data_IF_134450543498
#
_entry.id   IF_134450543498
#
_cell.length_a   1.000
_cell.length_b   1.000
_cell.length_c   1.000
_cell.angle_alpha   90.00
_cell.angle_beta   90.00
_cell.angle_gamma   90.00
#
_symmetry.space_group_name_H-M   'P 1'
#
loop_
_entity.id
_entity.type
_entity.pdbx_description
1 polymer ?
#
# COMPACT_ATOMS: atom_id res chain seq x y z
N UNK A 1 -1.52 5.73 7.10
CA UNK A 1 -2.24 5.16 6.41
C UNK A 1 -1.87 4.18 5.38
N UNK A 2 -2.31 2.83 4.92
CA UNK A 2 -2.20 1.51 3.80
C UNK A 2 -2.71 2.04 2.98
N UNK A 3 -2.20 2.18 1.87
CA UNK A 3 -2.82 2.67 0.27
C UNK A 3 -2.10 1.04 0.00
N UNK A 4 -3.46 0.48 -0.61
CA UNK A 4 -4.03 -0.77 -1.39
C UNK A 4 -3.94 -1.11 -2.32
N UNK A 5 -3.13 -1.80 -3.07
CA UNK A 5 -3.21 -1.47 -4.47
C UNK A 5 -4.10 -3.22 -5.40
N UNK A 6 -4.89 -3.40 -5.85
CA UNK A 6 -5.70 -4.86 -5.94
C UNK A 6 -5.17 -5.27 -7.43
N UNK A 7 -4.70 -6.06 -8.02
CA UNK A 7 -4.51 -6.76 -9.03
C UNK A 7 -3.09 -6.28 -10.09
N UNK A 8 -1.90 -7.05 -9.19
CA UNK A 8 -0.08 -7.08 -9.27
C UNK A 8 -0.26 -6.99 -10.62
N UNK A 9 -0.82 -7.60 -11.46
CA UNK A 9 -0.66 -7.47 -12.95
C UNK A 9 -0.85 -5.50 -13.76
N UNK A 10 -2.09 -5.77 -13.26
CA UNK A 10 -2.43 -4.05 -13.61
C UNK A 10 -1.94 -3.11 -13.02
N UNK A 11 -1.14 -2.92 -11.76
CA UNK A 11 -0.34 -2.23 -11.27
C UNK A 11 0.86 -2.24 -11.27
N UNK A 12 1.13 -3.09 -11.82
CA UNK A 12 2.96 -3.63 -12.38
C UNK A 12 3.50 -2.35 -13.02
N UNK A 13 3.23 -1.71 -14.01
CA UNK A 13 3.54 -0.69 -15.16
C UNK A 13 3.70 0.51 -13.64
N UNK A 14 2.89 1.02 -13.17
CA UNK A 14 2.66 1.87 -12.06
C UNK A 14 3.55 1.95 -11.27
N UNK A 15 4.14 0.43 -10.34
CA UNK A 15 4.55 0.66 -9.71
C UNK A 15 6.26 0.70 -9.73
N UNK A 16 6.48 0.17 -11.37
CA UNK A 16 7.43 0.41 -11.80
C UNK A 16 7.68 1.70 -12.15
N UNK A 17 7.41 2.54 -12.47
CA UNK A 17 7.23 4.34 -13.06
C UNK A 17 7.25 5.17 -11.85
N UNK A 18 6.83 4.66 -10.68
CA UNK A 18 7.26 5.07 -9.33
C UNK A 18 8.61 5.04 -8.24
N UNK A 19 8.63 3.91 -8.85
CA UNK A 19 10.49 3.49 -8.74
C UNK A 19 11.48 4.33 -9.21
N UNK A 20 11.29 3.83 -10.85
CA UNK A 20 12.18 4.43 -11.56
C UNK A 20 12.06 6.11 -11.92
N UNK A 21 10.78 6.74 -12.21
CA UNK A 21 10.85 7.87 -12.17
C UNK A 21 10.85 8.37 -10.93
N UNK A 22 9.70 8.53 -10.03
CA UNK A 22 9.56 9.36 -8.54
C UNK A 22 10.90 9.35 -8.09
N UNK A 23 11.09 7.93 -7.88
CA UNK A 23 12.33 8.12 -6.49
C UNK A 23 13.63 7.46 -7.28
N UNK A 24 14.18 6.86 -8.11
CA UNK A 24 15.47 6.77 -8.79
C UNK A 24 16.23 8.03 -9.56
N UNK A 25 14.90 8.98 -10.27
CA UNK A 25 15.24 9.72 -11.42
C UNK A 25 14.99 11.33 -10.80
N UNK A 26 14.49 11.62 -10.42
CA UNK A 26 13.99 12.44 -9.79
C UNK A 26 14.42 12.90 -8.50
N UNK A 27 13.97 11.53 -7.57
CA UNK A 27 14.18 11.65 -5.90
C UNK A 27 13.20 12.43 -4.99
N UNK A 28 11.65 12.50 -5.79
CA UNK A 28 10.46 13.21 -5.21
C UNK A 28 10.39 12.35 -4.19
N UNK A 29 10.55 11.24 -3.75
CA UNK A 29 9.85 10.05 -2.65
C UNK A 29 11.42 9.39 -2.45
N UNK A 30 11.14 9.10 -1.39
CA UNK A 30 12.06 7.75 -0.73
C UNK A 30 11.51 6.62 -0.27
N UNK A 31 12.59 5.54 0.12
CA UNK A 31 12.12 4.27 0.04
C UNK A 31 11.47 4.27 0.92
N UNK A 32 11.54 4.73 2.33
CA UNK A 32 10.32 4.86 3.42
C UNK A 32 8.99 5.09 2.84
N UNK A 33 8.74 5.97 1.90
CA UNK A 33 7.24 6.44 1.22
C UNK A 33 6.73 4.82 0.30
N UNK A 34 7.78 4.12 -0.23
CA UNK A 34 7.34 2.69 -0.58
C UNK A 34 6.59 2.03 0.44
N UNK A 35 6.78 1.98 1.99
CA UNK A 35 6.36 0.92 2.86
C UNK A 35 4.85 1.25 2.87
N UNK A 36 4.59 2.36 2.80
CA UNK A 36 3.26 2.45 2.81
C UNK A 36 2.00 2.37 1.83
N UNK A 37 2.50 1.61 0.43
CA UNK A 37 2.08 0.81 -0.75
C UNK A 37 2.12 -0.28 -0.96
N UNK A 38 1.19 -0.97 -0.83
CA UNK A 38 0.29 -2.60 -0.95
C UNK A 38 -0.15 -2.96 -1.65
N UNK A 39 0.75 -4.19 -3.02
CA UNK A 39 -0.03 -5.08 -4.02
C UNK A 39 0.10 -6.07 -3.44
N UNK A 40 -1.83 -6.30 -3.77
CA UNK A 40 -2.59 -7.46 -3.43
C UNK A 40 -3.27 -8.22 -4.82
N UNK A 41 -3.36 -9.30 -4.52
CA UNK A 41 -4.05 -9.94 -5.52
C UNK A 41 -6.08 -10.35 -5.43
N UNK A 42 -6.13 -10.33 -3.74
CA UNK A 42 -7.04 -11.18 -3.08
C UNK A 42 -7.29 -9.72 -2.00
N UNK A 43 -8.83 -9.97 -1.85
CA UNK A 43 -9.47 -9.09 -1.12
C UNK A 43 -8.49 -9.38 0.42
N UNK A 44 -8.26 -10.97 0.43
CA UNK A 44 -7.84 -11.46 2.19
C UNK A 44 -6.36 -11.25 2.44
N UNK A 45 -5.74 -10.74 1.23
CA UNK A 45 -4.46 -10.11 1.52
C UNK A 45 -4.49 -8.64 1.95
N UNK A 46 -5.24 -8.08 1.55
CA UNK A 46 -5.83 -6.69 1.72
C UNK A 46 -6.23 -6.40 3.12
N UNK A 47 -7.28 -7.11 3.62
CA UNK A 47 -7.70 -7.44 4.75
C UNK A 47 -6.06 -7.58 5.88
N UNK A 48 -5.66 -8.60 5.32
CA UNK A 48 -4.37 -8.90 6.22
C UNK A 48 -3.68 -7.51 6.47
N UNK A 49 -3.19 -6.56 5.49
CA UNK A 49 -2.64 -5.69 5.60
C UNK A 49 -3.40 -4.33 6.52
N UNK A 50 -4.54 -4.46 6.39
CA UNK A 50 -5.84 -3.40 6.67
C UNK A 50 -5.44 -3.88 8.98
N UNK A 51 -5.47 -5.41 9.11
CA UNK A 51 -5.49 -5.77 10.43
C UNK A 51 -4.26 -5.74 11.02
N UNK A 52 -3.04 -5.21 10.25
CA UNK A 52 -1.48 -4.80 10.30
C UNK A 52 -1.45 -3.45 11.01
N UNK A 53 -2.08 -3.12 10.05
CA UNK A 53 -1.77 -1.07 10.77
C UNK A 53 -3.19 -1.04 11.44
N UNK A 54 -3.99 -1.64 12.20
CA UNK A 54 -4.80 -1.77 12.85
C UNK A 54 -5.07 -2.62 13.59
N UNK A 55 -3.92 -2.98 14.28
CA UNK A 55 -4.11 -3.56 15.52
C UNK A 55 -5.17 -3.59 16.49
N UNK A 56 -6.21 -4.12 16.84
CA UNK A 56 -7.27 -4.12 17.86
C UNK A 56 -7.55 -2.11 18.31
N UNK A 57 -8.48 -1.87 17.45
CA UNK A 57 -9.24 -0.68 17.30
C UNK A 57 -10.33 -1.59 18.17
N UNK A 58 -9.88 -1.43 19.32
CA UNK A 58 -11.51 -1.74 20.05
C UNK A 58 -12.51 -0.39 19.78
N UNK A 59 -12.95 -1.12 18.89
CA UNK A 59 -14.87 -0.37 18.60
C UNK A 59 -15.63 -0.23 19.63
N UNK A 60 -15.48 0.87 19.59
CA UNK A 60 -16.61 1.67 20.99
C UNK A 60 -17.58 1.67 19.93
N UNK A 61 -18.67 1.30 20.31
CA UNK A 61 -20.14 1.26 19.71
C UNK A 61 -20.43 2.81 19.77
N UNK A 62 -20.60 3.35 18.50
CA UNK A 62 -21.48 4.15 18.78
C UNK A 62 -22.70 4.92 18.90
N UNK A 63 -23.04 4.11 19.79
CA UNK A 63 -24.51 3.98 20.60
C UNK A 63 -24.82 4.76 21.86
#
# INVERSE_FOLDING_TARGET
FPVILIGKKYWKGFMKWIRETMMEEYHYIGENDLEYLYLVDTPMEAMKVIKKFYPDQKYTPNF
#
